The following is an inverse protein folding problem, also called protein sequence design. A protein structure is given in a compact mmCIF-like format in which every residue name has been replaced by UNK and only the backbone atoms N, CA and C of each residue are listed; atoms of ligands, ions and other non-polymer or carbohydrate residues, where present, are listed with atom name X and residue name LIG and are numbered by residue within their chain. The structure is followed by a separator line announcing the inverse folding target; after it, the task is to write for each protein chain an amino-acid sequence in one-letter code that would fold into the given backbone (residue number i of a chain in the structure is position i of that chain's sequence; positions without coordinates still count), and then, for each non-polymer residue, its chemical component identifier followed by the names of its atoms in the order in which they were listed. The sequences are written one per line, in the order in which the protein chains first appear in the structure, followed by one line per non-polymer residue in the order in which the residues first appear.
data_IF_437565568235
#
_entry.id   IF_437565568235
#
_cell.length_a   1.000
_cell.length_b   1.000
_cell.length_c   1.000
_cell.angle_alpha   90.00
_cell.angle_beta   90.00
_cell.angle_gamma   90.00
#
_symmetry.space_group_name_H-M   'P 1'
#
loop_
_entity.id
_entity.type
_entity.pdbx_description
1 polymer ?
#
# COMPACT_ATOMS: atom_id res chain seq x y z
N UNK A 1 16.02 3.11 13.49
CA UNK A 1 15.08 4.39 13.84
C UNK A 1 13.97 4.59 12.44
N UNK A 2 14.30 4.80 11.39
CA UNK A 2 12.81 4.63 10.17
C UNK A 2 12.44 3.47 9.60
N UNK A 3 11.26 2.43 10.29
CA UNK A 3 10.85 1.37 10.30
C UNK A 3 10.16 1.28 8.85
N UNK A 4 9.09 2.03 8.62
CA UNK A 4 9.00 2.34 7.11
C UNK A 4 8.16 3.60 6.69
N UNK A 5 7.60 4.05 5.34
CA UNK A 5 7.53 5.43 5.23
C UNK A 5 6.22 4.81 4.26
N UNK A 6 5.23 6.01 3.91
CA UNK A 6 4.22 5.83 2.84
C UNK A 6 4.10 7.27 2.27
N UNK A 7 4.29 7.42 1.10
CA UNK A 7 3.64 8.70 0.91
C UNK A 7 2.45 8.56 0.48
N UNK A 8 1.02 9.76 0.81
CA UNK A 8 -0.13 9.75 0.73
C UNK A 8 -0.33 10.84 -0.33
N UNK A 9 -1.59 10.56 -1.57
CA UNK A 9 -1.90 11.54 -2.13
C UNK A 9 -3.11 11.89 -1.38
N UNK A 10 -3.38 13.35 -1.20
CA UNK A 10 -5.21 13.89 -0.96
C UNK A 10 -5.20 14.10 -1.71
N UNK A 11 -7.26 13.91 -1.32
CA UNK A 11 -8.15 13.79 -1.77
C UNK A 11 -9.34 14.80 -1.37
N UNK A 12 -10.04 15.94 -1.78
CA UNK A 12 -11.00 16.80 -1.41
C UNK A 12 -10.46 17.85 -0.84
N UNK A 13 -9.96 19.08 -1.09
CA UNK A 13 -9.76 20.37 -0.20
C UNK A 13 -10.30 21.12 0.27
N UNK A 14 -10.16 21.16 2.25
CA UNK A 14 -10.26 22.53 2.09
C UNK A 14 -9.57 23.28 1.83
N UNK A 15 -10.10 24.61 1.28
CA UNK A 15 -9.43 25.38 0.28
C UNK A 15 -8.27 26.23 0.99
N UNK A 16 -8.06 26.01 2.44
CA UNK A 16 -6.76 26.34 2.99
C UNK A 16 -5.36 26.04 2.99
N UNK A 17 -4.72 27.12 2.70
CA UNK A 17 -3.41 26.76 1.83
C UNK A 17 -1.92 26.59 2.66
N UNK A 18 -2.48 26.95 3.96
CA UNK A 18 -1.85 26.93 4.59
C UNK A 18 -1.18 25.40 5.61
N UNK A 19 -1.35 24.36 5.06
CA UNK A 19 -1.46 23.04 5.56
C UNK A 19 -0.01 22.36 5.53
N UNK A 20 1.12 23.68 5.62
CA UNK A 20 2.59 22.74 5.85
C UNK A 20 2.67 22.56 7.55
N UNK A 21 2.41 21.20 7.91
CA UNK A 21 2.51 20.73 9.18
C UNK A 21 3.62 19.54 9.37
N UNK A 22 4.24 19.45 10.18
CA UNK A 22 5.43 18.50 10.92
C UNK A 22 5.00 18.11 12.24
N UNK A 23 4.55 17.11 12.44
CA UNK A 23 4.43 16.39 13.65
C UNK A 23 4.09 15.37 13.48
N UNK A 24 3.23 14.34 14.94
CA UNK A 24 2.86 13.78 15.39
C UNK A 24 1.40 13.35 14.59
N UNK A 25 1.47 11.98 14.01
CA UNK A 25 0.30 11.62 13.58
C UNK A 25 -1.21 11.45 13.85
N UNK A 26 -1.29 11.29 15.04
CA UNK A 26 -2.50 11.45 16.09
C UNK A 26 -2.21 12.76 17.02
N UNK A 27 -1.54 13.78 16.91
CA UNK A 27 -1.88 14.96 17.63
C UNK A 27 -2.76 15.43 17.12
N UNK A 28 -3.43 16.07 17.97
CA UNK A 28 -4.80 16.68 17.87
C UNK A 28 -4.74 17.51 16.88
N UNK A 29 -3.73 18.54 16.74
CA UNK A 29 -3.37 19.86 16.27
C UNK A 29 -3.08 19.26 14.89
N UNK A 30 -3.29 18.02 14.02
CA UNK A 30 -3.07 17.96 12.89
C UNK A 30 -4.33 18.44 11.79
N UNK A 31 -4.08 18.85 11.20
CA UNK A 31 -5.09 19.70 10.05
C UNK A 31 -5.95 18.70 9.78
N UNK A 32 -7.47 18.22 9.40
CA UNK A 32 -8.33 18.01 9.28
C UNK A 32 -8.25 17.36 7.74
N UNK A 33 -7.65 18.28 6.92
CA UNK A 33 -7.64 17.84 6.01
C UNK A 33 -6.67 16.96 5.39
N UNK A 34 -5.72 16.62 6.04
CA UNK A 34 -4.71 15.32 6.14
C UNK A 34 -5.17 14.10 6.45
N UNK A 35 -6.53 14.34 7.35
CA UNK A 35 -7.81 12.84 7.12
C UNK A 35 -7.86 12.56 5.96
N UNK A 36 -7.91 13.27 4.96
CA UNK A 36 -8.05 13.08 3.27
C UNK A 36 -7.02 12.97 2.43
N UNK A 37 -6.19 12.61 3.36
CA UNK A 37 -4.64 12.03 2.69
C UNK A 37 -4.58 10.13 2.89
N UNK A 38 -4.90 9.65 2.06
CA UNK A 38 -5.41 7.92 1.91
C UNK A 38 -4.51 7.16 0.38
N UNK A 39 -4.35 7.86 -0.35
CA UNK A 39 -4.03 7.53 -2.15
C UNK A 39 -2.51 7.17 -1.63
N UNK A 40 -2.54 5.75 -1.98
CA UNK A 40 -0.66 5.26 -1.60
C UNK A 40 -0.18 6.02 -3.00
N UNK A 41 1.20 6.76 -2.67
CA UNK A 41 1.35 7.51 -4.10
C UNK A 41 3.11 5.84 -4.22
N UNK A 42 3.35 6.51 -3.27
CA UNK A 42 4.70 5.30 -2.98
C UNK A 42 4.98 4.60 -1.15
N UNK A 43 4.84 3.37 -1.50
CA UNK A 43 5.54 2.84 0.02
C UNK A 43 6.39 1.85 0.18
N UNK A 44 7.30 2.48 1.53
CA UNK A 44 8.76 1.87 1.69
C UNK A 44 8.94 1.14 2.81
N UNK A 45 9.41 -0.24 3.18
CA UNK A 45 9.52 -1.08 4.18
C UNK A 45 11.48 -1.46 4.42
N UNK A 46 11.46 -2.33 5.54
CA UNK A 46 12.86 -2.41 5.48
C UNK A 46 13.26 -3.58 4.44
N UNK A 47 14.36 -3.20 3.44
CA UNK A 47 15.06 -4.51 2.99
C UNK A 47 13.91 -3.88 1.34
N UNK A 48 12.88 -3.36 1.45
CA UNK A 48 12.37 -2.76 0.05
C UNK A 48 13.70 -1.78 -0.89
N UNK A 49 13.73 -2.29 -2.24
CA UNK A 49 14.51 -1.47 -3.19
C UNK A 49 13.32 -0.90 -3.78
N UNK A 50 13.63 0.41 -4.88
CA UNK A 50 13.17 1.13 -6.04
C UNK A 50 11.56 0.35 -6.39
N UNK A 51 10.45 0.93 -6.72
CA UNK A 51 9.56 0.07 -7.76
C UNK A 51 9.78 0.94 -8.97
N UNK A 52 9.66 -0.29 -9.88
CA UNK A 52 10.19 0.29 -11.07
C UNK A 52 8.98 0.15 -11.91
N UNK A 53 8.34 0.56 -12.23
CA UNK A 53 7.14 1.16 -12.93
C UNK A 53 7.37 0.07 -14.42
N UNK A 54 6.11 -0.09 -15.24
CA UNK A 54 6.49 -1.21 -16.51
C UNK A 54 6.64 0.34 -17.82
N UNK A 55 6.79 -0.11 -18.63
CA UNK A 55 7.09 0.97 -20.09
C UNK A 55 6.04 1.88 -20.04
N UNK A 56 4.92 1.30 -20.15
CA UNK A 56 3.36 1.49 -20.35
C UNK A 56 2.77 2.04 -19.77
N UNK A 57 3.27 1.98 -18.11
CA UNK A 57 2.32 2.32 -16.62
C UNK A 57 2.91 3.56 -16.44
N UNK A 58 1.95 4.12 -15.37
CA UNK A 58 2.76 5.18 -14.57
C UNK A 58 1.67 5.87 -13.12
N UNK A 59 1.81 6.00 -12.74
CA UNK A 59 1.07 6.58 -11.25
C UNK A 59 1.23 8.31 -11.54
N UNK A 60 -0.23 8.60 -12.31
CA UNK A 60 -0.47 9.96 -12.17
C UNK A 60 -1.18 10.65 -11.38
N UNK A 61 -0.27 11.86 -10.61
CA UNK A 61 0.10 13.17 -9.96
C UNK A 61 -0.29 14.76 -10.55
N UNK A 62 -0.88 15.46 -9.86
CA UNK A 62 -0.80 16.71 -10.10
C UNK A 62 -1.52 16.69 -10.97
N UNK A 63 -1.77 18.89 -11.57
CA UNK A 63 -2.74 18.36 -12.84
C UNK A 63 -4.13 19.26 -12.22
N UNK A 64 -4.69 19.87 -12.78
CA UNK A 64 -6.08 20.49 -12.30
C UNK A 64 -7.22 19.98 -11.84
N UNK A 65 -7.31 18.41 -11.65
CA UNK A 65 -7.93 17.29 -10.97
C UNK A 65 -7.41 16.97 -10.29
N UNK A 66 -6.28 17.12 -9.48
CA UNK A 66 -5.18 16.67 -8.37
C UNK A 66 -5.44 18.13 -7.43
N UNK A 67 -5.15 17.32 -6.42
CA UNK A 67 -4.83 18.47 -5.05
C UNK A 67 -2.90 18.84 -4.83
N UNK A 68 -2.52 19.76 -4.88
CA UNK A 68 -1.21 19.89 -4.77
C UNK A 68 -0.54 20.08 -4.05
N UNK A 69 -1.21 19.07 -2.64
CA UNK A 69 -0.74 18.08 -1.17
C UNK A 69 -0.57 17.06 -1.25
N UNK A 70 0.59 16.50 -1.01
CA UNK A 70 1.16 15.06 -0.45
C UNK A 70 1.20 14.78 1.35
N UNK A 71 0.94 13.75 1.67
CA UNK A 71 1.20 13.41 3.14
C UNK A 71 2.63 13.08 3.58
N UNK A 72 3.55 12.62 3.95
CA UNK A 72 4.69 11.68 4.12
C UNK A 72 4.24 11.21 5.61
N UNK A 73 3.72 10.23 5.74
CA UNK A 73 4.03 9.25 6.70
C UNK A 73 5.36 8.57 7.33
N UNK A 74 5.82 8.80 8.38
CA UNK A 74 7.30 7.98 8.93
C UNK A 74 6.76 7.36 10.15
N UNK A 75 6.98 6.02 10.17
CA UNK A 75 7.12 5.30 11.40
C UNK A 75 8.39 5.02 11.89
N UNK A 76 8.70 5.77 12.99
CA UNK A 76 9.59 5.68 13.72
C UNK A 76 9.75 4.87 15.15
N UNK A 77 10.62 3.66 14.88
CA UNK A 77 11.01 2.77 16.03
C UNK A 77 11.96 2.93 16.65
N UNK A 78 11.97 3.87 17.53
CA UNK A 78 13.04 4.63 18.31
C UNK A 78 13.03 3.18 19.96
N UNK A 79 13.46 2.42 19.80
CA UNK A 79 13.71 1.34 20.95
C UNK A 79 14.53 1.89 22.25
N UNK A 80 15.59 2.61 21.78
CA UNK A 80 16.62 3.23 22.56
C UNK A 80 16.49 4.53 22.94
N UNK A 81 15.61 5.21 22.76
CA UNK A 81 15.13 6.73 22.92
C UNK A 81 15.94 7.48 22.54
N UNK A 82 16.88 7.36 21.38
CA UNK A 82 17.60 8.29 21.33
C UNK A 82 17.08 9.85 21.11
N UNK A 83 18.15 10.47 21.70
CA UNK A 83 17.33 12.39 21.27
C UNK A 83 17.86 12.84 20.59
N UNK A 84 17.71 13.82 20.09
CA UNK A 84 18.03 15.00 19.43
C UNK A 84 18.62 14.45 17.65
N UNK A 85 18.52 13.32 17.71
CA UNK A 85 18.91 12.98 16.41
C UNK A 85 17.82 13.98 15.46
N UNK A 86 18.05 14.40 14.30
CA UNK A 86 17.54 15.09 13.00
C UNK A 86 17.93 14.09 12.11
N UNK A 87 16.59 13.68 10.97
CA UNK A 87 16.34 12.64 10.41
C UNK A 87 16.06 13.40 9.33
N UNK A 88 16.14 13.52 7.83
CA UNK A 88 15.39 13.84 6.98
C UNK A 88 15.11 13.02 5.86
N UNK A 89 14.63 12.14 6.18
CA UNK A 89 14.16 10.70 5.63
C UNK A 89 12.83 10.80 4.41
N UNK A 90 12.70 10.08 3.58
CA UNK A 90 11.88 10.38 2.56
C UNK A 90 11.85 9.73 0.92
N UNK A 91 11.33 10.54 -0.13
CA UNK A 91 10.92 9.58 -0.91
C UNK A 91 12.24 10.66 -2.30
N UNK A 92 12.51 9.70 -2.96
CA UNK A 92 13.17 10.20 -4.11
C UNK A 92 11.74 9.74 -5.61
N UNK A 93 11.65 10.43 -6.25
CA UNK A 93 10.51 10.33 -7.18
C UNK A 93 11.26 10.59 -8.69
N UNK A 94 11.12 9.70 -9.45
CA UNK A 94 11.47 9.89 -11.39
C UNK A 94 9.86 9.87 -11.69
N UNK A 95 9.70 10.73 -12.38
CA UNK A 95 8.52 11.77 -12.93
C UNK A 95 8.54 11.85 -14.38
N UNK A 96 7.86 11.96 -15.40
CA UNK A 96 8.09 12.66 -16.64
C UNK A 96 6.60 13.76 -16.85
N UNK A 97 6.77 14.55 -17.43
CA UNK A 97 5.91 15.32 -17.86
C UNK A 97 4.27 14.80 -18.85
N UNK A 98 4.91 13.82 -19.92
CA UNK A 98 4.21 13.19 -20.59
C UNK A 98 3.32 11.74 -20.00
N UNK A 99 2.10 11.41 -19.76
CA UNK A 99 1.23 10.44 -19.23
C UNK A 99 1.78 9.54 -20.03
N UNK A 100 1.68 8.29 -19.61
CA UNK A 100 1.95 7.01 -20.07
C UNK A 100 0.75 6.41 -20.83
N UNK A 101 0.41 5.10 -21.11
CA UNK A 101 -0.45 4.72 -21.93
C UNK A 101 -2.00 4.20 -20.89
N UNK A 102 -0.98 3.48 -19.73
CA UNK A 102 -1.91 3.56 -18.74
C UNK A 102 -1.54 4.02 -17.08
N UNK A 103 -2.49 4.02 -16.26
CA UNK A 103 -2.79 4.96 -15.38
C UNK A 103 -2.00 3.68 -13.91
N UNK A 104 -1.45 3.54 -13.63
CA UNK A 104 -0.95 2.50 -12.64
C UNK A 104 -1.13 3.24 -10.98
N UNK A 105 -1.72 2.13 -10.35
CA UNK A 105 -2.37 2.49 -9.14
C UNK A 105 -2.02 1.67 -7.48
N UNK A 106 -1.95 1.51 -6.53
CA UNK A 106 -1.50 1.11 -5.36
C UNK A 106 -3.21 0.16 -5.10
N UNK A 107 -3.69 -1.00 -4.63
CA UNK A 107 -4.55 -1.89 -4.41
C UNK A 107 -3.67 -2.43 -2.86
N UNK A 108 -4.62 -1.87 -1.82
CA UNK A 108 -4.26 -2.65 -0.47
C UNK A 108 -5.51 -3.82 -0.35
N UNK A 109 -4.69 -5.23 -0.31
CA UNK A 109 -5.44 -6.44 0.00
C UNK A 109 -5.64 -6.77 1.09
N UNK A 110 -6.31 -6.93 1.96
CA UNK A 110 -6.37 -7.42 3.34
C UNK A 110 -7.06 -7.99 4.16
N UNK A 111 -6.63 -7.47 5.89
CA UNK A 111 -7.52 -7.39 6.69
C UNK A 111 -7.51 -6.20 7.30
N UNK A 112 -9.18 -5.24 7.72
CA UNK A 112 -8.64 -3.94 8.00
C UNK A 112 -8.41 -4.30 9.93
N UNK A 113 -7.93 -3.31 9.67
CA UNK A 113 -7.38 -3.24 11.48
C UNK A 113 -7.87 -2.95 12.54
N UNK A 114 -8.21 -3.59 13.59
CA UNK A 114 -9.33 -3.77 14.63
C UNK A 114 -8.86 -5.06 15.17
N UNK A 115 -9.66 -5.13 16.08
CA UNK A 115 -9.74 -6.19 17.59
C UNK A 115 -10.21 -7.69 16.89
N UNK A 116 -11.31 -7.39 16.05
CA UNK A 116 -11.83 -8.68 15.53
C UNK A 116 -10.47 -9.53 14.63
N UNK A 117 -9.50 -8.94 14.29
CA UNK A 117 -8.44 -9.55 14.09
C UNK A 117 -7.82 -10.21 14.65
N UNK A 118 -7.59 -10.41 16.04
CA UNK A 118 -6.83 -10.96 17.09
C UNK A 118 -6.35 -12.61 16.93
N UNK A 119 -5.00 -12.31 17.38
CA UNK A 119 -4.18 -14.07 17.27
C UNK A 119 -4.34 -14.02 18.96
N UNK A 120 -4.96 -15.54 19.53
CA UNK A 120 -4.46 -16.05 20.76
C UNK A 120 -3.27 -15.83 20.97
N UNK A 121 -2.94 -15.66 22.06
CA UNK A 121 -1.41 -16.04 22.61
C UNK A 121 -1.10 -17.52 22.41
N UNK A 122 0.49 -17.90 22.81
CA UNK A 122 0.84 -19.19 22.51
C UNK A 122 0.22 -20.52 21.21
N UNK A 123 -0.15 -19.30 20.11
CA UNK A 123 -0.33 -20.15 19.03
C UNK A 123 0.92 -20.73 18.09
N UNK A 124 1.04 -21.54 17.71
CA UNK A 124 2.43 -22.24 17.21
C UNK A 124 2.10 -21.84 15.47
N UNK A 125 0.77 -22.19 14.89
CA UNK A 125 0.55 -21.40 13.80
C UNK A 125 -1.07 -21.01 13.81
N UNK A 126 -1.55 -19.47 13.20
CA UNK A 126 -3.19 -19.03 13.62
C UNK A 126 -3.25 -18.34 12.12
N UNK A 127 -4.51 -18.92 11.00
CA UNK A 127 -4.66 -18.31 9.81
C UNK A 127 -5.33 -17.09 9.68
N UNK A 128 -5.00 -16.22 9.12
CA UNK A 128 -5.80 -15.12 9.44
C UNK A 128 -6.16 -14.94 8.14
N UNK A 129 -7.11 -14.32 7.43
CA UNK A 129 -7.81 -14.35 6.12
C UNK A 129 -8.35 -12.85 6.14
N UNK A 130 -7.94 -11.91 5.00
CA UNK A 130 -9.23 -11.19 4.18
C UNK A 130 -9.45 -11.85 2.62
N UNK A 131 -10.66 -11.04 2.36
CA UNK A 131 -10.84 -11.27 1.11
C UNK A 131 -11.34 -9.66 0.43
N UNK A 132 -10.81 -10.05 -1.10
CA UNK A 132 -11.80 -8.64 -1.64
C UNK A 132 -12.68 -9.62 -2.87
N UNK A 133 -14.04 -9.91 -1.86
CA UNK A 133 -15.09 -10.51 -2.41
C UNK A 133 -15.54 -9.83 -3.97
N UNK A 134 -16.68 -10.76 -4.64
CA UNK A 134 -16.60 -10.72 -6.22
C UNK A 134 -17.87 -9.09 -5.91
N UNK A 135 -18.04 -8.56 -4.81
CA UNK A 135 -18.81 -7.33 -4.91
C UNK A 135 -17.63 -5.92 -4.77
N UNK A 136 -16.42 -6.51 -4.33
CA UNK A 136 -15.37 -5.87 -4.39
C UNK A 136 -14.68 -5.45 -5.50
N UNK A 137 -14.28 -6.66 -6.34
CA UNK A 137 -13.88 -7.05 -8.05
C UNK A 137 -14.99 -6.27 -8.96
N UNK A 138 -15.97 -6.44 -8.69
CA UNK A 138 -17.03 -5.45 -9.65
C UNK A 138 -17.04 -3.89 -9.70
N UNK A 139 -15.60 -3.32 -8.91
CA UNK A 139 -15.70 -1.98 -8.52
C UNK A 139 -14.78 -1.52 -9.90
N UNK A 140 -13.58 -2.61 -10.20
CA UNK A 140 -13.08 -2.29 -11.37
C UNK A 140 -13.55 -1.85 -12.26
N UNK A 141 -12.53 -1.13 -13.78
CA UNK A 141 -12.66 -0.96 -14.86
C UNK A 141 -13.40 -2.43 -15.29
N UNK A 142 -14.12 -1.73 -16.75
CA UNK A 142 -14.84 -3.64 -17.44
C UNK A 142 -13.85 -4.35 -18.19
N UNK A 143 -12.61 -3.13 -18.49
CA UNK A 143 -11.38 -4.36 -18.90
C UNK A 143 -10.64 -5.30 -18.02
N UNK A 144 -10.78 -4.96 -16.55
CA UNK A 144 -10.10 -5.47 -15.54
C UNK A 144 -8.76 -4.73 -15.40
N UNK A 145 -8.08 -4.94 -14.56
CA UNK A 145 -6.43 -4.80 -14.29
C UNK A 145 -5.51 -5.24 -13.82
N UNK A 146 -4.20 -4.90 -14.53
CA UNK A 146 -3.26 -5.84 -14.97
C UNK A 146 -2.06 -5.57 -13.72
N UNK A 147 -1.94 -6.91 -12.60
CA UNK A 147 -1.15 -6.40 -11.70
C UNK A 147 0.21 -6.89 -12.30
N UNK A 148 1.74 -5.86 -11.94
CA UNK A 148 2.51 -6.10 -12.27
C UNK A 148 3.62 -6.48 -10.95
N UNK A 149 2.96 -5.45 -9.99
CA UNK A 149 3.94 -5.89 -8.67
C UNK A 149 3.07 -6.51 -7.80
N UNK A 150 3.54 -6.73 -6.64
CA UNK A 150 3.22 -6.95 -5.37
C UNK A 150 4.26 -6.94 -3.93
N UNK A 151 3.60 -6.32 -3.07
CA UNK A 151 4.05 -6.60 -1.68
C UNK A 151 3.37 -7.34 -0.68
N UNK A 152 3.95 -8.04 0.41
CA UNK A 152 3.29 -8.80 1.36
C UNK A 152 3.66 -8.21 3.00
N UNK A 153 2.71 -7.89 3.51
CA UNK A 153 3.33 -6.92 4.65
C UNK A 153 2.49 -7.36 6.04
N UNK A 154 2.90 -7.67 7.10
CA UNK A 154 2.52 -7.72 8.53
C UNK A 154 3.49 -7.53 9.43
N UNK A 155 3.37 -7.82 10.80
CA UNK A 155 3.29 -7.17 11.71
C UNK A 155 4.81 -8.39 11.83
N UNK A 156 5.17 -8.19 13.38
CA UNK A 156 6.38 -8.73 14.04
C UNK A 156 6.12 -10.29 14.20
N UNK A 157 4.29 -10.98 14.22
CA UNK A 157 4.02 -12.38 14.43
C UNK A 157 3.84 -12.75 13.09
N UNK A 158 4.07 -11.97 11.73
CA UNK A 158 3.83 -12.84 10.44
C UNK A 158 4.85 -13.59 10.29
N UNK A 159 4.37 -14.75 9.47
CA UNK A 159 5.30 -16.01 9.28
C UNK A 159 5.29 -16.54 8.03
N UNK A 160 4.24 -16.42 7.22
CA UNK A 160 3.68 -16.93 5.88
C UNK A 160 2.48 -16.43 5.36
N UNK A 161 2.20 -15.42 4.12
CA UNK A 161 1.29 -14.69 3.27
C UNK A 161 1.32 -15.14 2.05
N UNK A 162 0.47 -15.18 1.62
CA UNK A 162 0.41 -15.16 0.05
C UNK A 162 -1.22 -14.75 0.12
N UNK A 163 -1.64 -14.28 -1.61
CA UNK A 163 -2.62 -13.80 -2.35
C UNK A 163 -2.91 -14.66 -3.49
N UNK A 164 -4.73 -15.37 -3.34
CA UNK A 164 -4.72 -16.01 -4.12
C UNK A 164 -5.66 -15.52 -5.21
N UNK A 165 -5.97 -16.17 -6.17
CA UNK A 165 -6.96 -15.57 -7.08
C UNK A 165 -8.14 -16.86 -7.27
N UNK A 166 -9.66 -16.24 -7.17
CA UNK A 166 -10.30 -17.05 -7.59
C UNK A 166 -11.12 -16.67 -8.42
N UNK A 167 -12.05 -17.95 -9.20
CA UNK A 167 -13.08 -17.54 -10.34
C UNK A 167 -14.26 -18.23 -10.31
N UNK A 168 -15.34 -18.01 -9.77
CA UNK A 168 -16.39 -19.26 -9.84
C UNK A 168 -16.19 -20.17 -8.86
N UNK A 169 -15.56 -19.91 -7.56
CA UNK A 169 -15.31 -20.61 -6.95
C UNK A 169 -14.14 -21.78 -6.65
N UNK A 170 -13.64 -21.32 -7.99
CA UNK A 170 -12.36 -22.17 -8.09
C UNK A 170 -10.30 -21.21 -7.90
N UNK A 171 -9.53 -21.84 -7.57
CA UNK A 171 -8.64 -21.27 -7.45
C UNK A 171 -7.93 -21.20 -8.47
N UNK A 172 -7.31 -19.68 -9.21
CA UNK A 172 -7.19 -19.76 -10.74
C UNK A 172 -5.78 -19.75 -10.92
N UNK A 173 -4.61 -19.34 -9.39
CA UNK A 173 -4.02 -18.87 -9.47
C UNK A 173 -2.97 -18.10 -7.81
N UNK A 174 -1.86 -17.85 -8.00
CA UNK A 174 -1.70 -16.85 -6.69
C UNK A 174 -1.33 -15.57 -7.37
N UNK A 175 -1.03 -14.62 -6.51
CA UNK A 175 -0.70 -13.27 -7.22
C UNK A 175 1.26 -13.58 -6.42
N UNK A 176 0.72 -13.61 -5.06
CA UNK A 176 2.27 -13.44 -4.56
C UNK A 176 2.24 -14.60 -3.56
N UNK A 177 2.90 -15.12 -3.23
CA UNK A 177 3.75 -15.98 -2.06
C UNK A 177 5.19 -15.88 -1.57
N UNK A 178 4.60 -16.11 0.04
CA UNK A 178 6.33 -16.41 1.06
C UNK A 178 5.81 -17.40 1.97
N UNK A 179 6.37 -18.39 1.77
CA UNK A 179 6.20 -19.41 2.92
C UNK A 179 7.26 -19.12 4.32
N UNK A 180 8.25 -18.32 3.74
CA UNK A 180 9.47 -17.69 5.05
C UNK A 180 9.31 -16.58 4.98
N UNK A 181 8.56 -15.71 4.86
CA UNK A 181 8.33 -14.36 5.16
C UNK A 181 8.39 -13.95 6.84
N UNK A 182 9.13 -12.64 6.36
CA UNK A 182 10.04 -12.10 7.32
C UNK A 182 9.65 -10.31 7.99
N UNK A 183 8.93 -9.72 8.77
CA UNK A 183 8.68 -8.39 8.97
C UNK A 183 9.59 -7.65 8.55
N UNK A 184 11.36 -7.82 8.74
CA UNK A 184 12.45 -7.10 8.36
C UNK A 184 13.02 -7.33 6.95
N UNK A 185 11.80 -8.18 6.17
CA UNK A 185 12.18 -8.12 4.98
C UNK A 185 10.94 -8.36 3.99
N UNK A 186 10.69 -7.03 3.29
CA UNK A 186 9.16 -6.44 3.13
C UNK A 186 9.15 -6.03 1.36
N UNK A 187 9.91 -6.82 0.54
CA UNK A 187 10.25 -6.48 -0.54
C UNK A 187 8.68 -5.95 -1.37
N UNK A 188 8.58 -5.18 -2.25
CA UNK A 188 8.22 -5.09 -3.46
C UNK A 188 8.33 -5.67 -4.52
N UNK A 189 7.76 -6.74 -5.01
CA UNK A 189 8.18 -7.62 -5.68
C UNK A 189 7.91 -7.65 -6.95
N UNK A 190 8.14 -7.26 -8.51
CA UNK A 190 7.47 -7.51 -9.76
C UNK A 190 7.56 -8.51 -10.16
N UNK A 191 6.21 -8.87 -10.52
CA UNK A 191 5.81 -10.47 -10.68
C UNK A 191 6.14 -10.58 -11.89
N UNK A 192 6.89 -11.94 -12.04
CA UNK A 192 7.24 -12.64 -13.41
C UNK A 192 6.27 -12.96 -14.51
N UNK A 193 5.31 -12.61 -14.47
CA UNK A 193 3.85 -12.73 -15.11
C UNK A 193 2.92 -11.34 -14.54
N UNK A 194 2.33 -10.95 -15.51
CA UNK A 194 1.22 -9.51 -15.38
C UNK A 194 -0.12 -10.86 -15.15
N UNK A 195 -0.69 -10.70 -13.97
CA UNK A 195 -1.96 -10.60 -13.68
C UNK A 195 -3.05 -10.12 -14.36
N UNK A 196 -4.01 -10.58 -15.14
CA UNK A 196 -5.01 -9.74 -14.98
C UNK A 196 -6.66 -10.53 -14.17
N UNK A 197 -6.99 -9.33 -13.92
CA UNK A 197 -7.58 -9.60 -12.84
C UNK A 197 -9.14 -8.46 -13.20
N UNK A 198 -10.54 -9.68 -13.32
CA UNK A 198 -11.82 -9.14 -14.13
C UNK A 198 -12.63 -9.04 -13.02
N UNK A 199 -13.36 -8.20 -13.84
CA UNK A 199 -14.62 -7.19 -12.82
C UNK A 199 -15.87 -8.67 -13.26
N UNK A 200 -15.70 -9.94 -13.04
CA UNK A 200 -16.79 -10.99 -13.25
C UNK A 200 -17.41 -11.16 -11.64
N UNK A 201 -18.60 -11.87 -12.00
CA UNK A 201 -19.34 -12.52 -11.05
C UNK A 201 -18.61 -13.64 -10.55
N UNK A 202 -17.92 -13.51 -9.55
CA UNK A 202 -16.76 -14.69 -8.77
C UNK A 202 -15.50 -14.56 -8.79
N UNK A 203 -15.44 -13.78 -9.48
CA UNK A 203 -13.75 -13.05 -9.01
C UNK A 203 -13.38 -12.57 -7.63
N UNK A 204 -12.76 -13.26 -7.04
CA UNK A 204 -12.38 -13.24 -5.48
C UNK A 204 -10.59 -13.17 -5.44
N UNK A 205 -10.25 -12.52 -4.42
CA UNK A 205 -8.69 -12.42 -4.29
C UNK A 205 -8.47 -12.80 -2.57
#
# INVERSE_FOLDING_TARGET
MVHHMELLGCQNPGYDVDLLYEGDCNDPRKPVEAHGCSTVIAAWAMGAGPVIYPREAGMPFGGREFYPFVMLEVHYNNVERVAGMLDRSGFTISYTGQLRQYDAAVMELGLIYGDANSIPPHQKAFPLTGHCVADCTKKLPADGINVFASQLHAHLYGRKLWTSHFRDGVKIGEINRDNHYSPHWQRIENLRKIIKIMPVSGSLL
#
